data_IF_836013378207
#
_entry.id   IF_836013378207
#
_cell.length_a   1.000
_cell.length_b   1.000
_cell.length_c   1.000
_cell.angle_alpha   90.00
_cell.angle_beta   90.00
_cell.angle_gamma   90.00
#
_symmetry.space_group_name_H-M   'P 1'
#
loop_
_entity.id
_entity.type
_entity.pdbx_description
1 polymer ?
#
# COMPACT_ATOMS: atom_id res chain seq x y z
N UNK A 1 -46.30 8.53 52.98
CA UNK A 1 -46.07 9.16 51.71
C UNK A 1 -44.49 9.05 51.27
N UNK A 2 -43.59 8.15 52.32
CA UNK A 2 -42.49 8.04 51.83
C UNK A 2 -41.85 6.73 51.19
N UNK A 3 -42.49 5.76 50.94
CA UNK A 3 -42.17 5.08 50.58
C UNK A 3 -42.35 4.81 48.58
N UNK A 4 -43.43 5.89 48.46
CA UNK A 4 -43.22 5.82 46.88
C UNK A 4 -41.93 6.64 46.16
N UNK A 5 -41.41 7.83 47.02
CA UNK A 5 -40.41 8.27 46.55
C UNK A 5 -38.56 7.59 46.38
N UNK A 6 -38.56 6.84 47.59
CA UNK A 6 -37.84 6.00 47.43
C UNK A 6 -37.21 4.94 46.47
N UNK A 7 -38.57 4.21 46.01
CA UNK A 7 -38.77 3.83 44.61
C UNK A 7 -38.47 4.01 43.26
N UNK A 8 -39.00 5.78 43.74
CA UNK A 8 -38.69 6.56 42.55
C UNK A 8 -37.65 6.62 42.01
N UNK A 9 -36.56 7.54 43.66
CA UNK A 9 -34.79 7.74 43.21
C UNK A 9 -34.21 6.19 42.99
N UNK A 10 -34.61 5.04 43.76
CA UNK A 10 -33.77 3.81 42.92
C UNK A 10 -33.95 3.31 41.77
N UNK A 11 -35.21 3.72 41.03
CA UNK A 11 -35.23 3.39 39.15
C UNK A 11 -35.01 4.21 39.16
N UNK A 12 -34.57 5.45 39.05
CA UNK A 12 -33.88 6.54 38.37
C UNK A 12 -32.18 6.27 38.68
N UNK A 13 -31.28 5.81 39.39
CA UNK A 13 -30.28 5.66 39.76
C UNK A 13 -30.19 4.33 38.98
N UNK A 14 -30.76 3.27 38.54
CA UNK A 14 -30.34 2.11 37.86
C UNK A 14 -30.71 2.48 36.65
N UNK A 15 -31.97 3.24 36.33
CA UNK A 15 -31.67 4.16 34.70
C UNK A 15 -30.38 4.52 34.38
N UNK A 16 -29.72 5.40 35.22
CA UNK A 16 -28.73 5.99 34.70
C UNK A 16 -27.30 5.17 34.48
N UNK A 17 -27.45 4.31 35.77
CA UNK A 17 -26.71 3.14 35.73
C UNK A 17 -26.37 2.48 34.19
N UNK A 18 -27.64 2.23 33.69
CA UNK A 18 -27.87 1.23 32.21
C UNK A 18 -27.36 2.12 31.32
N UNK A 19 -27.86 3.49 31.30
CA UNK A 19 -26.81 4.63 30.45
C UNK A 19 -25.31 4.80 30.32
N UNK A 20 -25.05 4.60 31.32
CA UNK A 20 -23.19 4.68 31.65
C UNK A 20 -22.98 3.16 30.78
N UNK A 21 -23.45 2.19 31.38
CA UNK A 21 -22.97 0.90 30.89
C UNK A 21 -23.09 0.86 29.75
N UNK A 22 -24.18 1.38 28.87
CA UNK A 22 -24.75 1.53 26.83
C UNK A 22 -23.37 2.14 26.37
N UNK A 23 -23.28 3.45 26.97
CA UNK A 23 -22.21 4.27 26.78
C UNK A 23 -20.55 4.13 26.48
N UNK A 24 -20.25 2.85 27.87
CA UNK A 24 -19.64 2.34 28.31
C UNK A 24 -19.04 1.48 26.77
N UNK A 25 -19.85 0.24 26.38
CA UNK A 25 -19.63 -0.58 25.76
C UNK A 25 -19.42 -0.17 24.38
N UNK A 26 -20.35 1.17 23.87
CA UNK A 26 -19.69 1.62 22.71
C UNK A 26 -18.76 2.47 22.29
N UNK A 27 -18.42 2.96 23.09
CA UNK A 27 -17.15 3.52 23.52
C UNK A 27 -16.15 2.49 23.17
N UNK A 28 -16.13 1.37 23.96
CA UNK A 28 -15.39 0.32 24.30
C UNK A 28 -14.64 -0.62 22.61
N UNK A 29 -15.71 -0.71 21.99
CA UNK A 29 -16.18 -0.95 20.82
C UNK A 29 -15.49 -0.30 19.41
N UNK A 30 -15.64 0.62 19.55
CA UNK A 30 -14.91 2.03 18.75
C UNK A 30 -13.55 2.37 19.29
N UNK A 31 -13.20 1.83 20.34
CA UNK A 31 -11.49 2.05 21.09
C UNK A 31 -11.09 0.58 20.55
N UNK A 32 -11.98 -0.41 20.72
CA UNK A 32 -11.25 -1.80 20.11
C UNK A 32 -10.70 -1.88 18.21
N UNK A 33 -11.86 -0.98 17.71
CA UNK A 33 -11.64 -1.01 16.11
C UNK A 33 -10.33 0.13 16.03
N UNK A 34 -10.29 0.97 16.47
CA UNK A 34 -9.06 1.89 16.68
C UNK A 34 -7.81 1.24 16.75
N UNK A 35 -7.73 0.71 17.59
CA UNK A 35 -6.60 -0.17 17.99
C UNK A 35 -6.21 -1.40 17.20
N UNK A 36 -7.43 -2.25 16.49
CA UNK A 36 -6.97 -3.16 15.95
C UNK A 36 -6.37 -2.00 14.19
N UNK A 37 -6.86 -1.09 13.95
CA UNK A 37 -7.06 -0.48 12.81
C UNK A 37 -5.28 0.08 12.62
N UNK A 38 -5.00 0.33 13.83
CA UNK A 38 -3.25 0.86 14.67
C UNK A 38 -2.39 -0.08 14.47
N UNK A 39 -2.99 -1.34 14.98
CA UNK A 39 -2.25 -2.56 14.86
C UNK A 39 -2.00 -3.44 13.52
N UNK A 40 -3.31 -3.48 12.42
CA UNK A 40 -2.95 -3.25 11.14
C UNK A 40 -1.86 -2.42 10.49
N UNK A 41 -1.97 -1.07 10.54
CA UNK A 41 -1.05 -0.44 10.05
C UNK A 41 0.02 -0.48 10.60
N UNK A 42 0.57 -0.36 12.11
CA UNK A 42 1.67 -1.35 12.56
C UNK A 42 2.49 -2.52 12.01
N UNK A 43 1.33 -3.39 11.64
CA UNK A 43 1.95 -4.43 10.98
C UNK A 43 2.29 -4.42 9.65
N UNK A 44 2.15 -3.54 9.01
CA UNK A 44 1.91 -2.97 7.75
C UNK A 44 2.96 -2.29 7.62
N UNK A 45 3.44 -0.83 8.58
CA UNK A 45 4.83 -0.86 8.68
C UNK A 45 5.76 -1.29 9.13
N UNK A 46 5.43 -2.42 9.50
CA UNK A 46 6.32 -3.55 10.24
C UNK A 46 7.05 -4.61 8.69
N UNK A 47 6.05 -4.92 8.07
CA UNK A 47 6.15 -5.23 6.89
C UNK A 47 6.52 -4.56 5.88
N UNK A 48 6.41 -3.69 5.30
CA UNK A 48 6.63 -2.80 4.77
C UNK A 48 8.59 -2.72 5.21
N UNK A 49 8.83 -2.58 6.43
CA UNK A 49 9.96 -2.53 7.27
C UNK A 49 10.76 -3.87 7.06
N UNK A 50 10.27 -5.21 7.08
CA UNK A 50 10.63 -6.59 6.94
C UNK A 50 10.79 -6.24 5.61
N UNK A 51 10.08 -6.52 4.79
CA UNK A 51 10.42 -6.35 3.38
C UNK A 51 11.61 -5.04 2.69
N UNK A 52 11.24 -4.26 3.50
CA UNK A 52 12.60 -2.91 3.70
C UNK A 52 13.66 -4.00 4.18
N UNK A 53 13.78 -4.57 5.58
CA UNK A 53 15.08 -5.18 6.21
C UNK A 53 15.86 -5.78 5.31
N UNK A 54 15.11 -6.78 4.24
CA UNK A 54 15.56 -8.14 3.55
C UNK A 54 15.56 -7.37 2.14
N UNK A 55 15.35 -6.39 1.57
CA UNK A 55 16.00 -5.71 0.27
C UNK A 55 16.09 -4.33 0.28
N UNK A 56 16.21 -3.78 1.66
CA UNK A 56 17.00 -2.60 1.52
C UNK A 56 17.58 -2.61 2.73
N UNK A 57 18.86 -3.42 3.30
CA UNK A 57 19.80 -3.68 3.57
C UNK A 57 21.11 -2.28 3.40
N UNK A 58 21.07 -2.48 2.06
CA UNK A 58 22.24 -1.90 1.12
C UNK A 58 21.58 -0.32 1.12
N UNK A 59 21.15 0.49 2.30
CA UNK A 59 20.43 1.85 2.37
C UNK A 59 21.68 2.70 2.19
N UNK A 60 22.71 3.03 1.70
CA UNK A 60 23.82 3.71 1.69
C UNK A 60 23.84 4.65 0.35
N UNK A 61 22.94 4.83 -0.48
CA UNK A 61 23.17 5.24 -1.89
C UNK A 61 22.16 5.10 -3.01
N UNK A 62 20.77 5.74 -3.01
CA UNK A 62 19.42 5.70 -3.29
C UNK A 62 19.61 5.71 -4.75
N UNK A 63 20.34 6.33 -5.77
CA UNK A 63 20.96 5.85 -7.26
C UNK A 63 21.18 4.30 -7.48
N UNK A 64 22.39 3.49 -6.71
CA UNK A 64 22.91 2.25 -7.12
C UNK A 64 21.13 1.49 -7.07
N UNK A 65 20.18 1.37 -5.84
CA UNK A 65 18.74 1.02 -5.45
C UNK A 65 18.17 1.10 -7.04
N UNK A 66 18.02 2.28 -7.58
CA UNK A 66 17.20 3.01 -9.19
C UNK A 66 17.89 1.50 -9.73
N UNK A 67 19.43 1.62 -9.81
CA UNK A 67 19.85 0.57 -10.88
C UNK A 67 20.18 -0.48 -11.05
N UNK A 68 20.09 -1.34 -9.34
CA UNK A 68 19.60 -2.81 -9.29
C UNK A 68 17.97 -2.57 -9.66
N UNK A 69 17.22 -2.25 -9.55
CA UNK A 69 15.98 -2.37 -9.40
C UNK A 69 15.35 -2.31 -11.24
N UNK A 70 15.93 -1.14 -12.03
CA UNK A 70 16.09 -1.51 -13.09
C UNK A 70 16.55 -2.49 -13.86
N UNK A 71 17.64 -3.19 -13.72
CA UNK A 71 18.81 -3.93 -14.32
C UNK A 71 17.59 -5.53 -13.55
N UNK A 72 16.95 -5.48 -12.47
CA UNK A 72 15.82 -6.63 -12.15
C UNK A 72 14.67 -6.23 -13.24
N UNK A 73 14.57 -5.20 -13.61
CA UNK A 73 12.89 -4.81 -14.31
C UNK A 73 13.47 -5.49 -15.98
N UNK A 74 14.85 -5.07 -16.20
CA UNK A 74 15.66 -5.30 -17.26
C UNK A 74 14.87 -7.29 -18.01
N UNK A 75 15.74 -7.87 -16.16
CA UNK A 75 15.52 -9.18 -16.68
C UNK A 75 14.35 -10.16 -16.72
N UNK A 76 13.10 -9.58 -16.52
CA UNK A 76 11.54 -9.90 -16.37
C UNK A 76 11.70 -10.36 -18.12
N UNK A 77 11.45 -11.98 -17.47
CA UNK A 77 11.34 -12.53 -18.73
C UNK A 77 9.97 -12.16 -19.89
N UNK A 78 10.14 -12.14 -20.83
CA UNK A 78 9.19 -11.61 -22.08
C UNK A 78 7.91 -12.67 -21.93
N UNK A 79 7.82 -13.74 -21.21
CA UNK A 79 6.32 -14.70 -20.53
C UNK A 79 5.91 -13.96 -19.32
N UNK A 80 6.54 -13.65 -18.88
CA UNK A 80 6.10 -12.84 -17.51
C UNK A 80 5.42 -11.78 -17.28
N UNK A 81 6.00 -10.70 -18.48
CA UNK A 81 5.47 -9.28 -19.32
C UNK A 81 3.97 -9.88 -19.61
N UNK A 82 4.02 -10.79 -21.06
CA UNK A 82 3.27 -11.41 -21.56
C UNK A 82 1.95 -11.48 -20.78
N UNK A 83 2.14 -12.74 -19.50
CA UNK A 83 0.99 -12.67 -18.26
C UNK A 83 0.02 -11.93 -17.88
N UNK A 84 1.18 -11.08 -17.58
CA UNK A 84 0.93 -9.95 -16.51
C UNK A 84 -0.12 -9.50 -17.37
N UNK A 85 0.38 -9.10 -18.97
CA UNK A 85 -0.55 -8.14 -19.84
C UNK A 85 -1.64 -8.73 -20.49
N UNK A 86 -2.02 -10.44 -20.02
CA UNK A 86 -3.33 -11.09 -20.59
C UNK A 86 -4.03 -11.36 -19.03
N UNK A 87 -3.36 -11.18 -18.52
CA UNK A 87 -4.34 -11.18 -16.74
C UNK A 87 -5.40 -10.32 -16.89
N UNK A 88 -6.77 -11.18 -16.64
CA UNK A 88 -8.22 -10.92 -16.55
C UNK A 88 -8.43 -10.15 -15.45
N UNK A 89 -7.74 -11.05 -14.26
CA UNK A 89 -8.63 -10.30 -12.93
C UNK A 89 -7.39 -10.11 -12.09
N UNK A 90 -6.35 -9.09 -12.11
CA UNK A 90 -5.34 -8.62 -11.22
C UNK A 90 -5.59 -8.77 -10.16
N UNK A 91 -4.81 -9.74 -8.89
CA UNK A 91 -4.69 -9.41 -7.94
C UNK A 91 -4.61 -8.11 -7.12
N UNK A 92 -5.01 -7.68 -6.05
CA UNK A 92 -5.11 -6.36 -5.70
C UNK A 92 -3.77 -5.17 -5.73
N UNK A 93 -2.51 -6.14 -5.11
CA UNK A 93 -1.30 -5.85 -4.66
C UNK A 93 -0.60 -5.64 -6.73
N UNK A 94 -0.99 -6.66 -6.91
CA UNK A 94 -0.41 -6.66 -8.89
C UNK A 94 -0.93 -4.99 -9.56
N UNK A 95 -2.19 -4.88 -9.00
CA UNK A 95 -2.74 -3.55 -9.57
C UNK A 95 -2.16 -2.43 -9.33
N UNK A 96 -2.19 -2.40 -7.20
CA UNK A 96 -1.62 -1.51 -7.18
C UNK A 96 0.32 -0.95 -7.88
N UNK A 97 0.80 -1.94 -7.59
CA UNK A 97 2.25 -2.16 -8.46
C UNK A 97 2.17 -1.28 -9.74
N UNK A 98 1.40 -1.68 -10.55
CA UNK A 98 0.61 -1.51 -11.88
C UNK A 98 0.58 -0.02 -12.12
N UNK A 99 -0.60 0.27 -11.26
CA UNK A 99 -0.68 1.49 -11.09
C UNK A 99 0.56 2.63 -11.01
N UNK A 100 1.28 2.05 -10.00
CA UNK A 100 2.09 2.83 -9.18
C UNK A 100 3.12 2.97 -10.25
N UNK A 101 3.47 2.07 -10.91
CA UNK A 101 4.36 2.19 -12.57
C UNK A 101 4.19 3.22 -13.49
N UNK A 102 2.54 3.02 -13.88
CA UNK A 102 2.14 3.86 -14.54
C UNK A 102 2.02 5.67 -14.28
N UNK A 103 1.87 5.77 -12.95
CA UNK A 103 1.15 6.98 -12.08
C UNK A 103 3.34 7.64 -12.34
N UNK A 104 4.22 6.66 -12.78
CA UNK A 104 5.51 7.63 -12.08
C UNK A 104 6.05 7.82 -13.62
N UNK A 105 5.79 7.03 -14.73
CA UNK A 105 5.68 7.10 -15.84
C UNK A 105 5.19 8.30 -16.88
N UNK A 106 3.71 9.11 -15.47
CA UNK A 106 3.17 10.02 -16.40
C UNK A 106 2.01 9.58 -17.01
N UNK A 107 1.73 8.33 -16.84
CA UNK A 107 0.84 7.53 -17.77
C UNK A 107 -0.20 6.86 -16.02
N UNK A 108 -0.39 7.86 -15.43
CA UNK A 108 -1.49 7.03 -14.17
C UNK A 108 -2.74 7.20 -14.59
N UNK A 109 -3.32 6.03 -14.50
CA UNK A 109 -4.70 5.50 -14.85
C UNK A 109 -5.21 4.52 -13.67
N UNK A 110 -6.38 4.45 -13.52
CA UNK A 110 -6.97 3.60 -13.16
C UNK A 110 -7.68 2.04 -13.52
N UNK A 111 -8.22 1.97 -15.04
CA UNK A 111 -8.67 1.60 -15.98
C UNK A 111 -7.54 0.29 -15.71
N UNK A 112 -7.62 -0.94 -15.91
CA UNK A 112 -6.67 -2.19 -15.74
C UNK A 112 -6.33 -2.47 -17.08
N UNK A 113 -7.44 -2.22 -18.02
CA UNK A 113 -7.12 -2.69 -19.46
C UNK A 113 -5.95 -1.50 -19.73
N UNK A 114 -6.23 -0.13 -19.82
CA UNK A 114 -5.50 0.93 -20.32
C UNK A 114 -3.98 0.48 -19.43
N UNK A 115 -3.57 0.11 -18.14
CA UNK A 115 -2.36 -0.58 -17.70
C UNK A 115 -1.85 -1.45 -18.91
N UNK A 116 -3.05 -2.41 -18.84
CA UNK A 116 -2.27 -3.96 -20.05
C UNK A 116 -1.98 -3.14 -21.27
N UNK A 117 -2.43 -2.34 -21.72
CA UNK A 117 -2.15 -1.80 -22.65
C UNK A 117 -0.67 -0.97 -22.50
N UNK A 118 -0.50 -0.33 -21.74
CA UNK A 118 1.08 0.50 -21.34
C UNK A 118 2.30 -0.56 -21.24
N UNK A 119 1.85 -1.98 -20.50
CA UNK A 119 2.72 -3.21 -20.79
C UNK A 119 3.29 -3.67 -21.83
N UNK A 120 2.39 -3.80 -22.63
CA UNK A 120 1.93 -4.58 -23.96
C UNK A 120 2.90 -3.65 -24.65
N UNK A 121 3.25 -2.31 -24.51
CA UNK A 121 4.19 -1.46 -25.35
C UNK A 121 5.58 -1.87 -25.34
N UNK A 122 6.11 -2.44 -26.43
CA UNK A 122 7.33 -3.07 -26.56
C UNK A 122 8.84 -1.96 -25.83
N UNK A 123 8.50 -0.48 -25.49
CA UNK A 123 8.91 0.31 -25.16
C UNK A 123 9.06 -0.02 -23.58
N UNK A 124 7.68 -0.40 -23.15
CA UNK A 124 7.34 -0.35 -21.26
C UNK A 124 8.54 -0.62 -20.56
N UNK A 125 9.63 -1.49 -21.00
CA UNK A 125 11.01 -1.97 -20.52
C UNK A 125 11.87 -0.86 -20.73
N UNK A 126 11.95 -0.12 -21.93
CA UNK A 126 12.41 1.01 -22.24
C UNK A 126 12.73 2.28 -21.42
N UNK A 127 11.18 2.52 -20.96
CA UNK A 127 10.59 3.52 -20.71
C UNK A 127 10.99 3.72 -19.41
N UNK A 128 11.36 2.34 -18.38
CA UNK A 128 11.92 1.92 -16.90
C UNK A 128 13.34 2.40 -17.20
N UNK A 129 13.88 1.76 -18.01
CA UNK A 129 15.39 2.01 -17.50
C UNK A 129 15.98 3.65 -18.57
N UNK A 130 15.33 3.98 -18.99
CA UNK A 130 15.65 5.70 -19.40
C UNK A 130 14.95 6.48 -18.47
N UNK A 131 14.08 6.07 -17.28
CA UNK A 131 13.34 7.32 -16.55
C UNK A 131 14.61 8.01 -15.97
N UNK A 132 13.97 9.41 -15.61
CA UNK A 132 14.88 10.31 -14.79
C UNK A 132 14.55 10.73 -13.85
N UNK A 133 14.71 9.78 -12.71
CA UNK A 133 13.84 9.91 -11.53
C UNK A 133 14.31 11.25 -10.74
N UNK A 134 15.31 11.69 -10.79
CA UNK A 134 16.25 13.41 -10.60
C UNK A 134 14.88 14.49 -10.85
N UNK A 135 14.37 14.29 -12.19
CA UNK A 135 13.60 15.53 -12.50
C UNK A 135 12.02 15.65 -12.91
N UNK A 136 11.93 13.64 -12.33
CA UNK A 136 10.28 13.49 -12.57
C UNK A 136 9.72 13.24 -11.59
N UNK A 137 10.41 12.47 -10.30
CA UNK A 137 9.97 12.18 -8.80
C UNK A 137 10.19 13.52 -8.26
N UNK A 138 9.36 14.12 -8.09
CA UNK A 138 9.31 15.32 -6.88
C UNK A 138 8.34 14.95 -5.50
N UNK A 139 8.47 15.31 -4.36
CA UNK A 139 8.01 15.04 -3.35
C UNK A 139 6.53 15.55 -3.46
N UNK A 140 5.63 15.74 -3.58
CA UNK A 140 4.23 15.96 -4.41
C UNK A 140 3.81 14.31 -4.58
N UNK A 141 4.74 13.97 -6.34
CA UNK A 141 4.02 12.63 -6.38
C UNK A 141 4.93 11.49 -5.62
N UNK A 142 5.80 11.71 -4.73
CA UNK A 142 6.14 10.30 -3.28
C UNK A 142 4.97 10.23 -2.39
N UNK A 143 4.78 11.60 -1.68
CA UNK A 143 3.22 11.74 -0.81
C UNK A 143 2.19 11.02 -1.27
N UNK A 144 1.96 11.34 -2.66
CA UNK A 144 0.84 10.58 -3.62
C UNK A 144 1.26 9.31 -3.74
N UNK A 145 2.34 8.31 -4.01
CA UNK A 145 2.34 7.03 -4.14
C UNK A 145 2.55 6.77 -2.64
N UNK A 146 2.79 7.30 -1.64
CA UNK A 146 2.93 6.71 -0.17
C UNK A 146 1.70 6.50 0.34
N UNK A 147 0.58 7.40 -0.12
CA UNK A 147 -0.51 7.42 0.50
C UNK A 147 -1.20 6.62 -0.37
N UNK A 148 -1.91 6.48 -1.53
CA UNK A 148 -2.22 5.72 -2.68
C UNK A 148 -1.99 4.16 -2.75
N UNK A 149 -0.80 3.67 -2.45
CA UNK A 149 0.11 2.52 -2.70
C UNK A 149 0.91 2.26 -1.56
N UNK A 150 1.47 2.99 -1.55
CA UNK A 150 3.27 1.72 -0.53
C UNK A 150 2.45 1.43 0.64
N UNK A 151 1.77 2.56 1.68
CA UNK A 151 1.15 2.66 2.66
C UNK A 151 0.21 1.87 3.19
N UNK A 152 -0.69 0.83 1.48
CA UNK A 152 -1.97 -0.12 1.84
C UNK A 152 -2.07 -1.46 2.00
N UNK A 153 -2.44 -2.07 2.86
CA UNK A 153 -2.12 -3.37 3.07
C UNK A 153 -2.43 -4.42 1.98
N UNK A 154 -3.12 -3.90 0.84
CA UNK A 154 -2.50 -4.67 -0.19
C UNK A 154 -1.39 -3.94 -1.23
N UNK A 155 -0.65 -3.63 -1.00
CA UNK A 155 0.76 -3.28 -1.52
C UNK A 155 1.98 -4.29 -0.17
N UNK A 156 1.36 -5.94 -0.62
CA UNK A 156 2.50 -7.16 -0.20
C UNK A 156 3.30 -7.48 -0.70
N UNK A 157 4.54 -7.63 -0.36
CA UNK A 157 5.26 -8.21 -1.33
C UNK A 157 5.16 -9.59 -1.89
N UNK A 158 5.06 -10.25 -0.17
CA UNK A 158 4.92 -12.07 -0.61
C UNK A 158 3.94 -11.96 -1.93
N UNK A 159 2.63 -11.59 -1.46
CA UNK A 159 1.41 -11.74 -2.45
C UNK A 159 1.72 -11.16 -4.12
N UNK A 160 2.18 -10.19 -4.03
CA UNK A 160 2.80 -9.53 -5.42
C UNK A 160 3.86 -10.86 -5.81
N UNK A 161 4.40 -11.13 -5.39
CA UNK A 161 5.58 -12.34 -6.28
C UNK A 161 5.01 -13.49 -6.36
N UNK A 162 4.04 -13.89 -5.71
CA UNK A 162 3.04 -15.12 -5.59
C UNK A 162 2.27 -14.96 -6.68
N UNK A 163 1.44 -14.11 -7.17
CA UNK A 163 0.31 -13.57 -8.41
C UNK A 163 1.30 -13.39 -8.92
N UNK A 164 2.25 -12.51 -9.35
CA UNK A 164 2.97 -12.62 -10.52
C UNK A 164 4.48 -12.60 -10.67
N UNK A 165 5.38 -12.97 -11.18
CA UNK A 165 6.72 -12.90 -11.74
C UNK A 165 7.31 -12.00 -11.92
N UNK A 166 6.67 -11.22 -12.57
CA UNK A 166 6.90 -9.70 -13.24
C UNK A 166 7.13 -8.79 -12.29
N UNK A 167 5.51 -9.15 -10.98
CA UNK A 167 5.39 -8.32 -9.76
C UNK A 167 6.45 -7.74 -9.15
N UNK A 168 7.35 -8.17 -8.60
CA UNK A 168 8.16 -8.75 -7.82
C UNK A 168 9.35 -7.45 -7.94
N UNK A 169 10.20 -7.35 -9.53
CA UNK A 169 10.93 -6.35 -9.89
C UNK A 169 10.08 -5.03 -10.03
N UNK A 170 9.38 -5.10 -10.63
CA UNK A 170 8.66 -3.97 -10.73
C UNK A 170 8.12 -2.93 -9.45
N UNK A 171 7.67 -3.83 -8.43
CA UNK A 171 7.75 -3.41 -7.11
C UNK A 171 8.65 -2.86 -6.39
N UNK A 172 9.92 -3.65 -6.59
CA UNK A 172 11.43 -2.89 -6.06
C UNK A 172 11.67 -1.52 -7.11
N UNK A 173 11.28 -1.71 -8.33
CA UNK A 173 11.79 -0.63 -8.50
C UNK A 173 10.49 0.98 -8.34
N UNK A 174 9.17 0.94 -8.23
CA UNK A 174 9.07 1.69 -7.35
C UNK A 174 9.21 2.10 -6.18
N UNK A 175 9.69 1.52 -5.53
CA UNK A 175 9.89 1.59 -4.25
C UNK A 175 11.10 2.13 -4.36
N UNK A 176 11.81 2.26 -5.51
CA UNK A 176 13.44 2.95 -5.49
C UNK A 176 13.59 4.24 -5.72
N UNK A 177 12.01 4.67 -6.45
CA UNK A 177 11.97 5.73 -7.03
C UNK A 177 11.11 6.69 -6.11
N UNK A 178 10.88 6.21 -5.28
CA UNK A 178 10.01 6.57 -4.22
C UNK A 178 11.66 7.10 -2.91
N UNK A 179 12.25 6.26 -2.46
CA UNK A 179 12.74 6.60 -1.59
C UNK A 179 14.17 7.80 -2.32
N UNK A 180 14.33 7.28 -3.09
CA UNK A 180 14.97 8.01 -3.97
C UNK A 180 15.02 9.89 -4.09
N UNK A 181 13.51 10.29 -3.90
CA UNK A 181 13.14 11.80 -3.85
C UNK A 181 13.18 12.27 -2.16
N UNK A 182 13.07 11.18 -1.12
CA UNK A 182 13.18 11.51 0.06
C UNK A 182 14.61 11.64 0.92
N UNK A 183 16.32 11.32 -0.44
CA UNK A 183 17.36 11.94 -0.28
C UNK A 183 17.83 13.51 -0.54
#
# INVERSE_FOLDING_TARGET
>A
MSVTQSITKKKEADFKLNQILDGCQEAELKQKDLIQIQADLEHQRSFISKCSSVVIRDLADAEPAIKEAQAAVRNIEKRHLKELGTMGSPHEGVKLVMQSVCTILGRGTEDWKAMQGILRNNNFITSIMNFDTAKKVDHALCEKMNNNSLNLPSFNFDSIIQASNAGGPLCKWVIAQVKFSET
#
